data_IF_566233678731
#
_entry.id   IF_566233678731
#
_cell.length_a   1.000
_cell.length_b   1.000
_cell.length_c   1.000
_cell.angle_alpha   90.00
_cell.angle_beta   90.00
_cell.angle_gamma   90.00
#
_symmetry.space_group_name_H-M   'P 1'
#
loop_
_entity.id
_entity.type
_entity.pdbx_description
1 polymer ?
#
# COMPACT_ATOMS: atom_id res chain seq x y z
N UNK A 1 29.20 43.35 -80.67
CA UNK A 1 28.79 43.76 -81.83
C UNK A 1 27.20 42.69 -82.20
N UNK A 2 26.22 43.25 -81.72
CA UNK A 2 25.32 44.15 -82.33
C UNK A 2 24.33 42.80 -83.04
N UNK A 3 23.11 42.15 -82.60
CA UNK A 3 21.80 42.85 -82.93
C UNK A 3 21.64 41.74 -84.14
N UNK A 4 20.10 41.68 -84.41
CA UNK A 4 19.02 41.38 -84.04
C UNK A 4 17.86 40.80 -85.61
N UNK A 5 17.05 40.28 -85.39
CA UNK A 5 15.90 39.81 -85.90
C UNK A 5 14.51 38.83 -84.92
N UNK A 6 13.63 38.41 -84.53
CA UNK A 6 12.06 39.24 -84.82
C UNK A 6 11.73 38.41 -85.92
N UNK A 7 10.65 38.04 -85.15
CA UNK A 7 9.57 37.87 -85.42
C UNK A 7 8.80 36.87 -84.54
N UNK A 8 7.05 36.56 -84.75
CA UNK A 8 6.34 37.02 -83.46
C UNK A 8 5.09 36.25 -82.99
N UNK A 9 4.05 36.44 -82.08
CA UNK A 9 2.93 36.41 -81.34
C UNK A 9 1.95 35.10 -81.66
N UNK A 10 2.10 34.49 -80.65
CA UNK A 10 0.64 34.27 -80.16
C UNK A 10 -0.01 33.78 -78.76
N UNK A 11 -1.10 34.74 -78.01
CA UNK A 11 -1.79 34.89 -76.69
C UNK A 11 -2.19 33.34 -76.47
N UNK A 12 -1.80 33.29 -75.23
CA UNK A 12 -3.49 32.44 -74.10
C UNK A 12 -2.89 32.58 -72.88
N UNK A 13 -4.02 32.60 -71.87
CA UNK A 13 -3.97 32.39 -70.70
C UNK A 13 -4.36 33.46 -68.96
N UNK A 14 -5.14 33.07 -68.68
CA UNK A 14 -5.77 34.16 -67.73
C UNK A 14 -4.20 33.75 -66.46
N UNK A 15 -4.70 35.36 -65.40
CA UNK A 15 -4.12 35.04 -64.02
C UNK A 15 -4.70 34.68 -63.53
N UNK A 16 -4.33 33.48 -62.28
CA UNK A 16 -5.34 33.36 -61.22
C UNK A 16 -5.49 33.90 -60.02
N UNK A 17 -6.79 34.76 -59.27
CA UNK A 17 -6.81 35.47 -58.74
C UNK A 17 -6.79 34.69 -57.55
N UNK A 18 -6.17 35.35 -56.46
CA UNK A 18 -5.49 34.83 -54.76
C UNK A 18 -7.33 34.94 -54.14
N UNK A 19 -7.63 34.09 -53.75
CA UNK A 19 -8.76 33.95 -52.72
C UNK A 19 -8.06 34.63 -51.21
N UNK A 20 -9.03 35.05 -50.85
CA UNK A 20 -8.62 35.32 -49.18
C UNK A 20 -8.78 34.38 -48.17
N UNK A 21 -7.88 34.05 -47.16
CA UNK A 21 -8.26 33.06 -45.94
C UNK A 21 -9.77 33.14 -45.96
N UNK A 22 -10.27 34.07 -45.62
CA UNK A 22 -11.57 34.14 -44.67
C UNK A 22 -12.77 33.81 -46.01
N UNK A 23 -12.41 33.89 -47.25
CA UNK A 23 -12.89 33.51 -48.44
C UNK A 23 -13.00 31.37 -48.31
N UNK A 24 -11.73 30.89 -47.90
CA UNK A 24 -11.81 30.04 -47.87
C UNK A 24 -12.24 29.22 -46.74
N UNK A 25 -12.25 29.96 -45.61
CA UNK A 25 -13.24 29.70 -44.07
C UNK A 25 -14.48 29.94 -44.70
N UNK A 26 -15.05 31.04 -45.19
CA UNK A 26 -16.41 30.66 -45.48
C UNK A 26 -17.08 29.74 -46.24
N UNK A 27 -16.03 29.26 -47.54
CA UNK A 27 -16.61 28.49 -48.96
C UNK A 27 -16.88 26.79 -47.58
N UNK A 28 -15.65 26.61 -46.66
CA UNK A 28 -15.66 25.19 -46.15
C UNK A 28 -16.96 25.23 -44.73
N UNK A 29 -17.29 26.55 -44.25
CA UNK A 29 -18.38 26.66 -43.62
C UNK A 29 -19.41 26.50 -44.54
N UNK A 30 -19.71 26.82 -45.40
CA UNK A 30 -21.09 26.96 -46.35
C UNK A 30 -21.30 25.40 -47.05
N UNK A 31 -20.18 24.95 -47.01
CA UNK A 31 -20.09 23.36 -47.70
C UNK A 31 -20.72 22.40 -46.62
N UNK A 32 -20.67 22.79 -45.62
CA UNK A 32 -21.33 21.72 -44.33
C UNK A 32 -20.92 20.78 -44.18
N UNK A 33 -19.60 21.00 -44.73
CA UNK A 33 -18.49 19.60 -44.12
C UNK A 33 -18.23 20.09 -42.68
N UNK A 34 -18.86 19.07 -41.97
CA UNK A 34 -19.22 19.03 -40.40
C UNK A 34 -17.26 18.19 -40.34
N UNK A 35 -16.60 18.99 -40.16
CA UNK A 35 -15.30 18.46 -40.06
C UNK A 35 -14.98 17.98 -38.79
N UNK A 36 -15.85 17.88 -37.69
CA UNK A 36 -15.80 17.02 -36.82
C UNK A 36 -16.32 15.82 -36.73
N UNK A 37 -16.89 15.51 -37.78
CA UNK A 37 -17.10 13.94 -38.56
C UNK A 37 -15.64 13.31 -39.05
N UNK A 38 -15.02 14.02 -39.19
CA UNK A 38 -13.43 13.25 -39.44
C UNK A 38 -12.91 12.35 -37.93
N UNK A 39 -12.87 11.56 -38.01
CA UNK A 39 -11.89 10.38 -36.60
C UNK A 39 -11.17 11.36 -36.44
N UNK A 40 -9.95 11.81 -36.88
CA UNK A 40 -8.17 12.19 -36.84
C UNK A 40 -8.78 13.61 -35.81
N UNK A 41 -9.58 14.31 -36.94
CA UNK A 41 -9.77 15.34 -35.54
C UNK A 41 -10.30 15.61 -34.21
N UNK A 42 -11.37 14.98 -34.23
CA UNK A 42 -12.22 14.27 -32.88
C UNK A 42 -11.06 13.29 -32.30
N UNK A 43 -10.27 12.82 -32.47
CA UNK A 43 -9.15 12.05 -31.59
C UNK A 43 -8.11 13.05 -31.18
N UNK A 44 -7.67 14.00 -32.05
CA UNK A 44 -7.23 15.31 -31.85
C UNK A 44 -7.87 16.74 -30.64
N UNK A 45 -9.01 16.61 -31.01
CA UNK A 45 -9.76 17.19 -29.49
C UNK A 45 -9.93 16.61 -28.44
N UNK A 46 -10.12 15.39 -28.91
CA UNK A 46 -10.26 14.16 -27.46
C UNK A 46 -9.49 14.25 -26.77
N UNK A 47 -7.84 14.45 -27.17
CA UNK A 47 -6.04 14.29 -26.75
C UNK A 47 -6.44 15.46 -26.22
N UNK A 48 -7.09 16.84 -26.65
CA UNK A 48 -6.31 18.16 -26.35
C UNK A 48 -7.31 18.62 -25.03
N UNK A 49 -8.41 17.46 -25.02
CA UNK A 49 -9.56 17.75 -23.53
C UNK A 49 -9.13 16.82 -22.74
N UNK A 50 -8.42 15.78 -23.03
CA UNK A 50 -7.76 14.67 -21.91
C UNK A 50 -6.93 15.62 -21.52
N UNK A 51 -6.12 16.46 -22.84
CA UNK A 51 -4.94 16.91 -21.82
C UNK A 51 -4.94 18.05 -21.03
N UNK A 52 -5.95 18.98 -21.21
CA UNK A 52 -6.56 20.21 -20.70
C UNK A 52 -7.45 19.68 -19.16
N UNK A 53 -7.86 18.19 -19.15
CA UNK A 53 -8.35 17.59 -18.07
C UNK A 53 -7.46 17.02 -16.93
N UNK A 54 -6.18 16.50 -17.71
CA UNK A 54 -5.44 16.05 -16.61
C UNK A 54 -4.29 17.27 -16.68
N UNK A 55 -4.17 18.60 -16.86
CA UNK A 55 -3.68 19.45 -16.82
C UNK A 55 -4.51 20.37 -15.60
N UNK A 56 -5.43 20.48 -15.63
CA UNK A 56 -6.46 20.72 -14.92
C UNK A 56 -6.67 20.42 -13.31
N UNK A 57 -6.72 18.78 -13.39
CA UNK A 57 -6.24 17.92 -12.62
C UNK A 57 -5.08 17.79 -11.80
N UNK A 58 -3.76 17.88 -12.43
CA UNK A 58 -2.54 18.79 -11.69
C UNK A 58 -2.28 19.99 -11.11
N UNK A 59 -3.04 21.11 -11.51
CA UNK A 59 -3.08 22.35 -11.09
C UNK A 59 -4.53 22.25 -10.26
N UNK A 60 -5.52 21.57 -9.85
CA UNK A 60 -6.10 20.81 -8.72
C UNK A 60 -5.50 20.37 -7.94
N UNK A 61 -4.51 19.16 -8.49
CA UNK A 61 -3.66 18.76 -7.06
C UNK A 61 -2.63 19.57 -6.59
N UNK A 62 -2.07 20.60 -7.42
CA UNK A 62 -1.13 21.31 -6.99
C UNK A 62 -1.70 22.45 -6.10
N UNK A 63 -3.02 22.75 -6.02
CA UNK A 63 -3.51 23.88 -4.78
C UNK A 63 -4.13 23.23 -3.82
N UNK A 64 -4.15 21.72 -3.68
CA UNK A 64 -4.94 20.96 -2.18
C UNK A 64 -4.03 20.63 -0.98
N UNK A 65 -4.02 21.50 -0.06
CA UNK A 65 -3.39 21.19 1.18
C UNK A 65 -2.98 19.92 1.20
N UNK A 66 -1.77 19.24 1.95
CA UNK A 66 -1.57 18.15 2.31
C UNK A 66 -2.60 16.89 3.18
N UNK A 67 -2.97 18.29 4.06
CA UNK A 67 -4.04 17.66 4.97
C UNK A 67 -5.41 16.89 4.04
N UNK A 68 -6.05 18.01 3.74
CA UNK A 68 -7.33 17.53 2.62
C UNK A 68 -7.34 16.61 1.80
N UNK A 69 -6.01 16.28 1.13
CA UNK A 69 -5.21 15.75 0.54
C UNK A 69 -5.49 14.06 1.19
N UNK A 70 -4.46 14.26 2.55
CA UNK A 70 -4.52 13.16 3.49
C UNK A 70 -6.22 12.32 3.60
N UNK A 71 -6.98 13.39 4.30
CA UNK A 71 -8.04 13.31 4.86
C UNK A 71 -9.07 12.85 4.16
N UNK A 72 -9.19 12.91 2.66
CA UNK A 72 -9.80 12.14 1.72
C UNK A 72 -9.47 10.51 1.59
N UNK A 73 -8.37 10.47 1.37
CA UNK A 73 -7.69 8.88 0.91
C UNK A 73 -7.65 8.04 2.21
N UNK A 74 -7.54 8.89 3.25
CA UNK A 74 -7.00 7.81 4.74
C UNK A 74 -8.68 7.75 5.35
N UNK A 75 -9.61 8.26 5.03
CA UNK A 75 -10.61 8.89 5.83
C UNK A 75 -11.34 7.14 6.30
N UNK A 76 -11.96 6.58 5.14
CA UNK A 76 -12.07 5.47 5.73
C UNK A 76 -11.26 4.24 6.17
N UNK A 77 -9.88 4.33 5.96
CA UNK A 77 -8.75 3.38 6.94
C UNK A 77 -8.56 3.88 8.38
N UNK A 78 -8.68 5.46 8.73
CA UNK A 78 -9.02 5.87 9.85
C UNK A 78 -10.73 5.61 10.35
N UNK A 79 -11.53 5.52 10.20
CA UNK A 79 -12.68 5.03 10.47
C UNK A 79 -12.50 3.24 10.88
N UNK A 80 -11.82 2.85 10.09
CA UNK A 80 -11.97 1.09 10.77
C UNK A 80 -11.00 1.17 11.60
N UNK A 81 -9.39 1.99 11.65
CA UNK A 81 -8.89 1.72 12.77
C UNK A 81 -9.53 2.14 13.65
N UNK A 82 -10.33 3.18 13.66
CA UNK A 82 -11.08 4.15 14.85
C UNK A 82 -12.25 3.17 15.59
N UNK A 83 -12.95 2.04 14.88
CA UNK A 83 -13.48 1.09 15.31
C UNK A 83 -12.39 -0.18 16.42
N UNK A 84 -10.77 -0.27 15.34
CA UNK A 84 -10.52 -1.23 16.15
C UNK A 84 -9.53 -0.70 17.16
N UNK A 85 -9.36 0.35 17.34
CA UNK A 85 -8.99 1.08 18.81
C UNK A 85 -10.36 1.19 19.58
N UNK A 86 -12.08 0.80 19.46
CA UNK A 86 -12.31 0.80 20.44
C UNK A 86 -12.47 -0.43 21.03
N UNK A 87 -12.50 -1.29 20.46
CA UNK A 87 -11.89 -2.63 20.70
C UNK A 87 -10.78 -3.17 21.68
N UNK A 88 -9.83 -2.40 21.40
CA UNK A 88 -8.64 -1.99 21.84
C UNK A 88 -8.88 -1.54 23.65
N UNK A 89 -9.41 -0.41 23.59
CA UNK A 89 -10.36 0.41 24.89
C UNK A 89 -10.86 -0.45 25.01
N UNK A 90 -11.90 -1.53 25.04
CA UNK A 90 -12.65 -2.29 25.82
C UNK A 90 -11.96 -3.80 25.88
N UNK A 91 -10.77 -4.21 25.63
CA UNK A 91 -9.55 -5.25 26.07
C UNK A 91 -9.32 -4.60 27.18
N UNK A 92 -8.88 -3.46 27.35
CA UNK A 92 -8.03 -2.73 28.19
C UNK A 92 -9.19 -2.65 29.45
N UNK A 93 -9.90 -2.61 29.39
CA UNK A 93 -11.29 -2.41 30.00
C UNK A 93 -11.24 -3.81 31.42
N UNK A 94 -11.88 -4.89 30.34
CA UNK A 94 -12.19 -6.33 30.16
C UNK A 94 -10.69 -7.15 31.22
N UNK A 95 -9.56 -6.81 30.68
CA UNK A 95 -8.24 -7.12 31.42
C UNK A 95 -8.41 -6.72 32.76
N UNK A 96 -9.16 -5.66 33.50
CA UNK A 96 -8.90 -4.74 34.38
C UNK A 96 -7.58 -3.78 34.35
N UNK A 97 -7.16 -3.47 33.82
CA UNK A 97 -6.10 -2.72 33.52
C UNK A 97 -6.46 -0.95 33.71
N UNK A 98 -5.72 -0.43 33.90
CA UNK A 98 -5.76 1.34 34.07
C UNK A 98 -5.88 1.91 33.03
N UNK A 99 -7.07 3.28 33.29
CA UNK A 99 -7.62 3.46 32.03
C UNK A 99 -6.84 4.41 31.18
N UNK A 100 -5.61 5.08 31.93
CA UNK A 100 -4.41 5.56 31.25
C UNK A 100 -3.49 4.44 30.35
N UNK A 101 -3.84 3.53 30.08
CA UNK A 101 -3.03 2.55 29.53
C UNK A 101 -3.76 2.42 28.08
N UNK A 102 -4.97 3.08 27.95
CA UNK A 102 -5.47 2.90 26.72
C UNK A 102 -5.21 3.82 25.62
N UNK A 103 -4.91 5.08 26.39
CA UNK A 103 -4.25 6.26 24.93
C UNK A 103 -2.67 5.86 25.09
N UNK A 104 -2.12 5.75 26.24
CA UNK A 104 -0.47 5.43 26.30
C UNK A 104 0.12 4.45 25.54
N UNK A 105 -0.38 3.01 25.35
CA UNK A 105 -0.82 1.95 24.69
C UNK A 105 -0.18 1.84 22.80
N UNK A 106 -1.47 2.83 22.23
CA UNK A 106 -1.37 3.18 21.11
C UNK A 106 -0.37 4.44 20.94
N UNK A 107 -0.50 5.65 21.69
CA UNK A 107 0.56 6.35 21.96
C UNK A 107 2.13 5.99 21.75
N UNK A 108 2.73 5.34 22.27
CA UNK A 108 3.82 4.92 22.86
C UNK A 108 4.92 3.76 21.54
N UNK A 109 3.76 2.38 21.63
CA UNK A 109 4.07 1.41 20.49
C UNK A 109 3.19 1.45 19.28
N UNK A 110 2.25 1.87 19.11
CA UNK A 110 1.26 1.75 17.89
C UNK A 110 2.00 1.00 17.05
N UNK A 111 1.38 -0.62 17.62
CA UNK A 111 1.83 -1.56 16.55
C UNK A 111 0.72 -2.35 16.18
N UNK A 112 -0.53 -2.19 16.37
CA UNK A 112 -1.69 -2.57 16.29
C UNK A 112 -1.89 -4.23 16.18
N UNK A 113 -2.22 -5.02 15.75
CA UNK A 113 -2.09 -6.24 16.54
C UNK A 113 -1.13 -6.82 17.74
N UNK A 114 -0.37 -6.15 17.34
CA UNK A 114 0.84 -6.56 18.65
C UNK A 114 0.23 -6.03 20.20
N UNK A 115 -0.69 -5.02 20.14
CA UNK A 115 -1.43 -4.38 21.55
C UNK A 115 -2.22 -5.18 22.14
N UNK A 116 -3.48 -6.01 21.27
CA UNK A 116 -4.20 -7.30 21.38
C UNK A 116 -3.13 -8.32 22.26
N UNK A 117 -2.04 -8.73 21.81
CA UNK A 117 -1.53 -9.55 21.84
C UNK A 117 -0.89 -8.99 23.30
N UNK A 118 -0.33 -8.11 23.12
CA UNK A 118 0.56 -7.78 24.54
C UNK A 118 -0.23 -7.84 25.68
N UNK A 119 -1.47 -6.87 26.17
CA UNK A 119 -2.59 -7.06 26.90
C UNK A 119 -2.55 -8.42 27.15
N UNK A 120 -2.96 -9.45 26.72
CA UNK A 120 -3.39 -10.74 26.73
C UNK A 120 -1.85 -11.68 27.66
N UNK A 121 -1.00 -11.55 27.10
CA UNK A 121 0.32 -11.74 28.12
C UNK A 121 0.76 -11.32 28.73
N UNK A 122 0.49 -9.84 29.14
CA UNK A 122 0.51 -9.01 30.34
C UNK A 122 -0.29 -9.76 31.71
N UNK A 123 -1.49 -9.95 30.72
CA UNK A 123 -2.19 -10.76 32.36
C UNK A 123 -1.91 -12.19 32.62
N UNK A 124 -1.46 -12.83 31.27
CA UNK A 124 -0.98 -14.28 31.96
C UNK A 124 0.54 -14.12 32.10
N UNK A 125 1.30 -12.92 33.13
CA UNK A 125 2.52 -12.89 33.35
C UNK A 125 3.54 -13.52 32.51
N UNK A 126 3.49 -13.78 31.22
CA UNK A 126 4.25 -13.61 30.22
C UNK A 126 5.61 -13.12 30.48
N UNK A 127 6.93 -13.80 30.46
CA UNK A 127 8.06 -13.43 30.71
C UNK A 127 8.58 -12.26 29.52
N UNK A 128 8.98 -11.19 29.65
CA UNK A 128 9.91 -9.78 29.21
C UNK A 128 10.16 -10.45 27.29
N UNK A 129 11.26 -11.30 27.74
CA UNK A 129 11.98 -12.02 26.56
C UNK A 129 10.77 -12.79 25.66
N UNK A 130 9.40 -13.45 26.37
CA UNK A 130 8.38 -14.25 25.81
C UNK A 130 7.91 -12.98 24.84
N UNK A 131 7.37 -12.06 25.68
CA UNK A 131 7.11 -10.22 25.09
C UNK A 131 7.71 -10.26 23.29
N UNK A 132 9.47 -9.82 23.68
CA UNK A 132 9.90 -9.28 22.61
C UNK A 132 9.55 -10.48 21.83
N UNK A 133 9.81 -11.83 22.05
CA UNK A 133 10.22 -12.50 20.61
C UNK A 133 8.30 -12.52 19.91
N UNK A 134 7.45 -12.69 21.10
CA UNK A 134 6.31 -12.46 19.95
C UNK A 134 6.02 -10.61 19.20
N UNK A 135 6.70 -9.95 19.90
CA UNK A 135 6.39 -8.82 18.92
C UNK A 135 7.32 -8.91 17.81
N UNK A 136 8.40 -9.55 17.94
CA UNK A 136 9.45 -9.25 16.58
C UNK A 136 8.93 -10.32 15.71
N UNK A 137 8.17 -11.30 16.40
CA UNK A 137 7.56 -12.30 15.37
C UNK A 137 6.06 -11.80 14.49
N UNK A 138 5.54 -11.35 15.24
CA UNK A 138 4.30 -10.53 14.80
C UNK A 138 4.74 -9.43 13.69
N UNK A 139 5.40 -8.80 13.81
CA UNK A 139 5.95 -7.38 12.80
C UNK A 139 7.46 -7.40 12.11
N UNK A 140 7.53 -9.05 11.90
CA UNK A 140 8.67 -9.33 10.86
C UNK A 140 8.34 -8.86 9.64
N UNK A 141 6.79 -8.68 9.38
CA UNK A 141 6.24 -8.48 8.16
C UNK A 141 7.02 -6.87 7.65
N UNK A 142 7.24 -6.08 8.78
CA UNK A 142 7.69 -4.61 8.69
C UNK A 142 8.75 -4.29 7.61
N UNK A 143 9.49 -5.88 7.84
CA UNK A 143 10.95 -5.49 7.65
C UNK A 143 10.89 -5.17 6.01
N UNK A 144 9.68 -5.74 5.47
CA UNK A 144 9.65 -5.35 4.03
C UNK A 144 9.72 -4.02 3.63
N UNK A 145 8.54 -3.36 4.50
CA UNK A 145 8.55 -1.97 4.41
C UNK A 145 9.61 -1.02 3.87
N UNK A 146 11.12 -1.17 4.40
CA UNK A 146 12.22 -0.15 4.52
C UNK A 146 12.38 -0.42 3.01
N UNK A 147 11.85 -1.55 2.26
CA UNK A 147 12.62 -1.47 0.91
C UNK A 147 11.94 -0.68 -0.16
N UNK A 148 10.49 -0.28 0.36
CA UNK A 148 9.46 0.46 -1.13
C UNK A 148 8.86 1.30 -0.48
N UNK A 149 9.10 1.74 1.23
CA UNK A 149 8.30 2.98 1.80
C UNK A 149 9.15 4.20 1.17
N UNK A 150 8.74 5.02 0.69
CA UNK A 150 9.00 6.72 0.13
C UNK A 150 9.47 7.58 1.04
N UNK A 151 10.04 7.12 2.06
CA UNK A 151 10.88 8.11 3.44
C UNK A 151 11.47 9.49 2.77
N UNK A 152 12.11 9.18 1.62
CA UNK A 152 12.85 10.02 0.66
C UNK A 152 11.97 11.39 1.24
N UNK A 153 10.45 10.81 1.04
CA UNK A 153 9.69 12.42 0.47
C UNK A 153 9.60 12.99 1.91
N UNK A 154 9.75 12.51 2.83
CA UNK A 154 9.05 13.31 4.12
C UNK A 154 10.69 13.75 5.05
N UNK A 155 10.62 15.39 5.06
CA UNK A 155 11.98 15.67 5.13
C UNK A 155 11.86 16.39 6.65
N UNK A 156 13.02 16.04 7.40
CA UNK A 156 13.84 16.08 8.80
C UNK A 156 13.66 14.82 9.14
N UNK A 157 14.73 14.92 10.39
CA UNK A 157 15.08 13.91 10.77
C UNK A 157 13.52 13.21 12.19
N UNK A 158 12.96 14.13 12.62
CA UNK A 158 11.85 13.80 13.60
C UNK A 158 10.72 13.37 12.91
N UNK A 159 10.60 13.98 11.60
CA UNK A 159 9.62 13.56 11.12
C UNK A 159 9.41 12.10 10.61
N UNK A 160 11.29 12.06 9.40
CA UNK A 160 11.45 10.81 9.33
C UNK A 160 10.80 9.87 10.19
N UNK A 161 11.76 10.03 11.55
CA UNK A 161 11.46 9.20 12.81
C UNK A 161 9.99 8.96 12.71
N UNK A 162 9.35 9.88 13.30
CA UNK A 162 7.66 9.67 13.62
C UNK A 162 6.69 8.86 12.52
N UNK A 163 7.66 9.13 10.74
CA UNK A 163 6.66 7.80 9.69
C UNK A 163 6.82 6.67 10.09
N UNK A 164 8.78 6.80 10.49
CA UNK A 164 8.95 4.80 10.87
C UNK A 164 8.33 4.78 11.91
N UNK A 165 7.98 5.30 13.42
CA UNK A 165 7.42 4.64 14.39
C UNK A 165 5.99 4.81 13.89
N UNK A 166 5.54 5.59 13.46
CA UNK A 166 4.07 4.95 13.13
C UNK A 166 3.67 4.13 11.67
N UNK A 167 4.39 3.68 11.24
CA UNK A 167 4.34 2.66 10.01
C UNK A 167 3.80 1.32 10.24
N UNK A 168 2.56 1.08 9.71
CA UNK A 168 1.35 -0.10 9.54
C UNK A 168 1.28 -0.51 8.62
N UNK A 169 0.66 -1.46 7.95
CA UNK A 169 0.25 -2.07 6.95
C UNK A 169 -0.72 -1.13 5.90
N UNK A 170 -1.64 -0.04 6.51
CA UNK A 170 -2.67 0.74 6.18
C UNK A 170 -1.73 1.95 5.47
N UNK A 171 -0.89 2.29 6.21
CA UNK A 171 0.13 3.54 6.45
C UNK A 171 0.92 3.23 5.01
N UNK A 172 1.34 2.00 5.08
CA UNK A 172 2.21 1.46 3.78
C UNK A 172 1.44 1.62 2.54
N UNK A 173 0.50 0.75 2.67
CA UNK A 173 -0.54 0.57 1.51
C UNK A 173 -1.24 1.91 1.11
N UNK A 174 -1.66 3.16 1.71
CA UNK A 174 -1.99 4.17 1.62
C UNK A 174 -0.42 4.97 0.87
N UNK A 175 0.38 4.89 0.88
CA UNK A 175 1.42 5.47 0.47
C UNK A 175 2.93 4.99 -0.32
N UNK A 176 2.55 3.57 -0.90
CA UNK A 176 3.93 2.99 -1.76
C UNK A 176 3.22 2.48 -2.80
N UNK A 177 2.04 3.33 -3.41
CA UNK A 177 1.61 2.94 -4.66
C UNK A 177 2.38 3.58 -6.17
N UNK A 178 1.86 3.35 -7.34
CA UNK A 178 2.32 3.36 -8.52
C UNK A 178 3.14 5.17 -8.26
N UNK A 179 2.69 6.05 -7.89
CA UNK A 179 3.01 7.74 -7.76
C UNK A 179 4.08 7.32 -6.49
N UNK A 180 4.50 6.92 -5.92
CA UNK A 180 4.47 6.91 -4.63
C UNK A 180 6.11 8.10 -4.46
N UNK A 181 6.92 8.17 -5.48
CA UNK A 181 7.85 9.04 -5.71
C UNK A 181 7.09 10.72 -6.34
N UNK A 182 5.78 11.01 -6.12
CA UNK A 182 5.13 12.58 -6.78
C UNK A 182 4.94 12.55 -5.39
N UNK A 183 4.63 11.84 -4.56
CA UNK A 183 3.69 12.29 -2.67
C UNK A 183 4.30 12.98 -2.28
N UNK A 184 3.57 14.02 -1.88
CA UNK A 184 3.94 15.35 -0.86
C UNK A 184 4.40 14.90 0.45
N UNK A 185 5.15 15.03 1.02
CA UNK A 185 5.85 14.57 2.66
C UNK A 185 4.40 15.18 3.73
N UNK A 186 4.15 16.27 3.36
CA UNK A 186 2.79 16.48 4.09
C UNK A 186 1.61 15.72 4.17
N UNK A 187 0.86 15.57 3.19
CA UNK A 187 0.29 14.03 2.59
C UNK A 187 0.26 13.01 3.80
N UNK A 188 2.26 12.49 3.32
CA UNK A 188 2.61 11.37 4.32
C UNK A 188 2.00 11.34 5.71
N UNK A 189 2.47 12.69 6.30
CA UNK A 189 2.63 13.31 7.88
C UNK A 189 1.24 13.20 8.40
N UNK A 190 0.03 13.74 7.91
CA UNK A 190 -0.92 13.74 8.07
C UNK A 190 -1.67 12.83 7.85
N UNK A 191 -1.53 11.72 7.07
CA UNK A 191 -2.43 10.08 7.44
C UNK A 191 -1.51 9.23 8.27
N UNK A 192 -0.49 9.95 8.58
CA UNK A 192 0.17 8.83 10.23
C UNK A 192 -0.26 9.83 11.01
N UNK A 193 -0.49 10.71 10.84
CA UNK A 193 -0.97 11.90 12.64
C UNK A 193 -2.32 11.35 12.66
N UNK A 194 -3.36 11.14 11.53
CA UNK A 194 -4.64 11.27 11.67
C UNK A 194 -4.96 9.45 12.15
N UNK A 195 -4.35 8.91 11.25
CA UNK A 195 -4.32 7.41 11.91
C UNK A 195 -4.22 6.74 13.63
N UNK A 196 -3.13 7.70 13.70
CA UNK A 196 -2.14 7.57 15.06
C UNK A 196 -3.10 8.16 16.33
N UNK A 197 -4.17 9.14 16.11
CA UNK A 197 -4.98 10.41 16.64
C UNK A 197 -6.54 9.15 16.74
N UNK A 198 -6.63 9.12 15.59
CA UNK A 198 -7.86 8.00 15.60
C UNK A 198 -8.30 6.72 16.71
N UNK A 199 -7.10 6.25 16.66
CA UNK A 199 -6.68 5.06 17.55
C UNK A 199 -6.72 5.57 19.10
N UNK A 200 -5.65 6.52 19.37
CA UNK A 200 -5.28 7.22 20.55
C UNK A 200 -6.73 7.47 21.37
N UNK A 201 -7.69 8.19 20.48
CA UNK A 201 -9.08 8.77 20.83
C UNK A 201 -10.34 7.17 21.25
N UNK A 202 -10.00 6.37 20.17
CA UNK A 202 -11.13 5.24 19.94
C UNK A 202 -10.90 4.15 20.63
N UNK A 203 -9.31 4.27 21.47
CA UNK A 203 -8.83 3.64 22.80
C UNK A 203 -9.60 3.91 23.93
N UNK A 204 -9.19 5.06 24.22
CA UNK A 204 -9.80 5.54 25.43
C UNK A 204 -10.96 5.63 25.49
N UNK A 205 -11.67 6.24 23.78
CA UNK A 205 -13.70 6.30 24.20
C UNK A 205 -14.22 4.72 24.45
N UNK A 206 -13.49 3.66 23.68
CA UNK A 206 -13.37 2.20 23.64
C UNK A 206 -13.13 1.60 25.50
N UNK A 207 -12.83 2.19 26.39
CA UNK A 207 -12.08 2.06 27.53
C UNK A 207 -13.42 2.09 28.96
N UNK A 208 -13.91 3.48 28.33
CA UNK A 208 -14.99 4.67 29.28
C UNK A 208 -16.19 3.77 28.51
N UNK A 209 -16.78 3.20 27.18
CA UNK A 209 -17.51 2.84 26.99
C UNK A 209 -17.59 1.41 27.62
N UNK A 210 -16.46 0.46 27.66
CA UNK A 210 -16.48 -0.40 28.12
C UNK A 210 -16.89 -0.57 29.85
N UNK A 211 -16.63 0.31 30.50
CA UNK A 211 -17.08 0.82 31.87
C UNK A 211 -18.46 0.88 32.21
N UNK A 212 -19.31 1.54 31.43
CA UNK A 212 -20.43 2.72 31.55
C UNK A 212 -21.25 1.56 31.13
N UNK A 213 -21.29 1.24 29.76
CA UNK A 213 -22.84 0.75 28.94
C UNK A 213 -22.20 -1.15 28.70
N UNK A 214 -21.12 -1.10 28.93
CA UNK A 214 -20.98 -2.85 28.85
C UNK A 214 -20.57 -3.68 29.96
N UNK A 215 -20.52 -2.88 30.90
CA UNK A 215 -20.09 -4.20 32.37
C UNK A 215 -21.56 -4.72 33.05
N UNK A 216 -22.92 -4.46 32.29
CA UNK A 216 -23.98 -4.64 32.49
C UNK A 216 -24.51 -5.69 31.55
N UNK A 217 -23.56 -5.67 30.51
CA UNK A 217 -24.44 -6.68 29.24
C UNK A 217 -23.79 -8.16 29.94
N UNK A 218 -24.71 -8.95 29.73
CA UNK A 218 -24.13 -10.60 29.87
C UNK A 218 -23.84 -10.83 28.34
N UNK A 219 -22.27 -11.50 28.85
CA UNK A 219 -22.19 -11.94 27.90
C UNK A 219 -20.71 -10.66 27.14
N UNK A 220 -20.34 -9.72 28.37
CA UNK A 220 -18.98 -9.23 28.12
C UNK A 220 -17.81 -9.49 28.35
N UNK A 221 -17.89 -11.19 29.31
CA UNK A 221 -16.75 -11.87 29.47
C UNK A 221 -16.68 -12.48 27.70
N UNK A 222 -17.36 -12.43 26.63
CA UNK A 222 -17.21 -12.71 25.69
C UNK A 222 -16.48 -12.17 24.49
N UNK A 223 -15.91 -11.14 24.81
CA UNK A 223 -15.59 -9.78 24.04
C UNK A 223 -14.00 -9.91 23.25
N UNK A 224 -13.87 -10.30 24.50
CA UNK A 224 -11.81 -11.48 24.00
C UNK A 224 -12.07 -12.01 22.69
N UNK A 225 -13.25 -13.32 23.27
CA UNK A 225 -13.46 -14.18 22.05
C UNK A 225 -13.98 -13.54 20.81
N UNK A 226 -14.50 -13.01 20.84
CA UNK A 226 -15.61 -12.27 19.62
C UNK A 226 -14.01 -11.25 18.97
N UNK A 227 -13.38 -10.40 19.66
CA UNK A 227 -12.70 -9.18 19.10
C UNK A 227 -11.59 -10.87 18.04
N UNK A 228 -10.94 -11.37 18.75
CA UNK A 228 -10.12 -12.30 18.64
C UNK A 228 -10.56 -13.19 17.06
N UNK A 229 -12.26 -13.61 17.19
CA UNK A 229 -12.43 -13.97 15.95
C UNK A 229 -12.97 -13.40 15.13
N UNK A 230 -13.38 -11.89 15.05
CA UNK A 230 -13.81 -10.98 13.86
C UNK A 230 -12.21 -10.42 13.42
N UNK A 231 -10.87 -10.51 13.89
CA UNK A 231 -9.41 -10.19 13.79
C UNK A 231 -8.97 -11.26 12.90
N UNK A 232 -9.19 -12.55 12.95
CA UNK A 232 -8.54 -13.61 12.74
C UNK A 232 -9.87 -13.93 11.08
N UNK A 233 -11.21 -13.69 11.17
CA UNK A 233 -11.78 -13.33 9.90
C UNK A 233 -11.45 -12.75 9.27
N UNK A 234 -11.50 -11.28 9.64
CA UNK A 234 -10.51 -9.81 8.97
C UNK A 234 -9.60 -10.65 7.93
N UNK A 235 -8.37 -11.29 8.68
CA UNK A 235 -7.26 -11.78 8.49
C UNK A 235 -7.42 -13.12 7.45
N UNK A 236 -8.37 -13.17 7.70
CA UNK A 236 -8.75 -14.91 6.45
C UNK A 236 -9.40 -14.45 4.97
N UNK A 237 -10.07 -13.45 5.35
CA UNK A 237 -11.24 -12.54 4.22
C UNK A 237 -9.67 -11.81 3.38
N UNK A 238 -9.11 -11.00 4.00
CA UNK A 238 -8.02 -10.57 2.92
C UNK A 238 -7.02 -11.72 2.79
N UNK A 239 -6.78 -12.42 2.71
CA UNK A 239 -5.87 -13.64 2.10
C UNK A 239 -6.52 -15.02 2.41
N UNK A 240 -7.35 -15.42 1.71
CA UNK A 240 -8.24 -16.33 1.82
C UNK A 240 -7.40 -17.85 1.72
N UNK A 241 -6.98 -18.22 2.75
CA UNK A 241 -5.83 -19.79 2.39
C UNK A 241 -6.21 -21.17 3.33
N UNK A 242 -7.12 -22.22 2.97
CA UNK A 242 -7.93 -23.07 3.80
C UNK A 242 -7.00 -23.84 4.21
N UNK A 243 -5.20 -24.04 3.60
CA UNK A 243 -4.31 -25.08 4.49
C UNK A 243 -3.65 -23.86 5.52
N UNK A 244 -3.46 -22.49 5.44
CA UNK A 244 -3.37 -21.58 6.38
C UNK A 244 -4.17 -21.86 7.68
N UNK A 245 -4.93 -21.30 7.32
CA UNK A 245 -6.49 -21.65 8.66
C UNK A 245 -6.24 -23.38 9.23
N UNK A 246 -6.17 -24.66 8.59
CA UNK A 246 -5.91 -25.39 9.00
C UNK A 246 -4.68 -25.43 9.80
N UNK A 247 -3.21 -25.14 9.74
CA UNK A 247 -2.38 -25.09 10.14
C UNK A 247 -2.08 -24.34 11.51
N UNK A 248 -3.00 -22.52 11.29
CA UNK A 248 -3.22 -22.72 12.94
C UNK A 248 -3.91 -23.03 13.89
N UNK A 249 -5.09 -23.89 13.26
CA UNK A 249 -5.69 -24.90 13.89
C UNK A 249 -4.95 -25.98 14.87
N UNK A 250 -3.73 -26.41 13.93
CA UNK A 250 -3.29 -27.64 14.65
C UNK A 250 -1.91 -27.00 15.34
N UNK A 251 -1.61 -25.88 14.99
CA UNK A 251 -0.75 -25.10 15.56
C UNK A 251 -1.42 -24.79 17.26
N UNK A 252 -2.38 -24.66 17.25
CA UNK A 252 -3.15 -23.75 18.61
C UNK A 252 -3.44 -25.44 19.52
N UNK A 253 -3.65 -26.23 18.55
CA UNK A 253 -3.87 -27.56 19.74
C UNK A 253 -2.48 -28.26 20.03
N UNK A 254 -1.78 -27.77 19.26
CA UNK A 254 -0.40 -28.56 19.84
C UNK A 254 0.47 -27.61 20.83
N UNK A 255 -0.34 -26.42 20.65
CA UNK A 255 0.76 -25.79 21.83
C UNK A 255 0.03 -25.80 23.41
N UNK A 256 -1.57 -26.04 23.06
CA UNK A 256 -2.44 -26.39 24.18
C UNK A 256 -2.20 -27.34 24.97
N UNK A 257 -1.51 -28.24 24.23
CA UNK A 257 -1.08 -29.95 24.52
C UNK A 257 0.26 -29.97 25.44
N UNK A 258 1.24 -29.17 24.72
CA UNK A 258 2.82 -29.07 25.00
C UNK A 258 3.13 -28.04 26.21
N UNK A 259 2.31 -26.84 26.15
CA UNK A 259 2.40 -25.69 26.96
C UNK A 259 1.79 -24.49 27.07
N UNK A 260 0.67 -25.29 27.90
CA UNK A 260 -0.34 -24.58 28.17
C UNK A 260 0.31 -22.90 28.57
N UNK A 261 1.03 -22.75 29.45
CA UNK A 261 1.72 -21.55 29.96
C UNK A 261 1.92 -20.40 29.27
N UNK A 262 2.81 -21.27 27.89
CA UNK A 262 3.72 -20.63 26.92
C UNK A 262 2.78 -21.00 25.55
N UNK A 263 1.56 -21.29 25.66
CA UNK A 263 0.75 -21.80 24.18
C UNK A 263 0.65 -20.39 23.47
N UNK A 264 0.53 -19.64 23.59
CA UNK A 264 0.78 -18.23 22.46
C UNK A 264 2.13 -18.16 21.41
N UNK A 265 3.30 -18.75 22.48
CA UNK A 265 4.87 -18.23 21.33
C UNK A 265 4.99 -20.37 20.96
N UNK A 266 4.33 -20.84 21.15
CA UNK A 266 4.77 -22.02 21.02
C UNK A 266 3.45 -22.53 20.14
N UNK A 267 2.33 -21.47 19.37
CA UNK A 267 1.30 -22.42 18.74
C UNK A 267 2.27 -21.29 17.54
N UNK A 268 2.50 -19.80 17.34
CA UNK A 268 3.19 -19.38 16.40
C UNK A 268 4.85 -20.03 15.81
N UNK A 269 5.25 -20.40 16.98
CA UNK A 269 6.75 -20.95 16.52
C UNK A 269 6.35 -22.25 15.67
N UNK A 270 5.28 -23.30 15.87
CA UNK A 270 4.72 -24.52 15.25
C UNK A 270 4.12 -24.11 13.95
N UNK A 271 3.17 -23.16 14.08
CA UNK A 271 2.46 -22.31 12.90
C UNK A 271 3.82 -21.94 11.84
N UNK A 272 4.76 -20.88 12.18
CA UNK A 272 5.94 -20.83 11.28
C UNK A 272 6.09 -22.51 10.77
N UNK A 273 6.83 -22.85 11.83
CA UNK A 273 7.84 -23.96 10.44
C UNK A 273 6.46 -24.93 9.99
N UNK A 274 5.85 -24.91 10.17
CA UNK A 274 4.52 -25.47 9.14
C UNK A 274 4.02 -25.00 7.60
N UNK A 275 4.39 -23.25 7.89
CA UNK A 275 4.01 -22.70 6.63
C UNK A 275 5.66 -22.26 6.16
N UNK A 276 7.01 -22.36 6.55
CA UNK A 276 8.09 -23.10 5.83
C UNK A 276 8.48 -24.25 5.07
N UNK A 277 7.81 -25.20 5.93
CA UNK A 277 7.59 -26.61 5.31
C UNK A 277 7.02 -26.62 4.56
N UNK A 278 5.59 -25.70 4.27
CA UNK A 278 5.25 -25.81 2.66
C UNK A 278 5.63 -25.09 1.68
N UNK A 279 6.16 -23.82 2.53
CA UNK A 279 7.31 -23.30 1.12
C UNK A 279 8.39 -24.48 0.64
N UNK A 280 8.84 -25.16 1.69
CA UNK A 280 9.95 -25.64 0.62
C UNK A 280 9.33 -27.13 0.09
N UNK A 281 8.28 -27.63 0.80
CA UNK A 281 7.59 -28.22 -0.01
C UNK A 281 7.13 -28.12 -1.63
N UNK A 282 6.97 -26.91 -1.32
CA UNK A 282 6.10 -26.17 -2.85
C UNK A 282 7.20 -25.60 -3.96
N UNK A 283 8.43 -25.62 -3.17
CA UNK A 283 9.85 -25.08 -3.98
C UNK A 283 10.05 -26.24 -4.43
N UNK A 284 10.50 -27.48 -3.63
CA UNK A 284 10.61 -28.97 -4.25
C UNK A 284 9.73 -29.48 -5.43
N UNK A 285 8.05 -29.28 -5.97
CA UNK A 285 7.34 -29.89 -6.52
C UNK A 285 7.12 -29.00 -7.34
N UNK A 286 8.08 -28.21 -7.71
CA UNK A 286 8.60 -26.88 -9.01
C UNK A 286 6.76 -26.02 -9.10
N UNK A 287 6.14 -26.08 -8.30
CA UNK A 287 4.64 -25.86 -8.35
C UNK A 287 4.57 -24.14 -7.61
N UNK A 288 5.65 -23.40 -8.08
CA UNK A 288 6.21 -22.22 -7.62
C UNK A 288 5.54 -21.17 -8.54
N UNK A 289 4.61 -20.15 -8.82
CA UNK A 289 4.33 -18.81 -9.49
C UNK A 289 5.69 -18.46 -10.32
N UNK A 290 5.54 -18.25 -11.66
CA UNK A 290 6.74 -17.93 -12.37
C UNK A 290 7.15 -16.68 -11.84
N UNK A 291 6.36 -15.51 -10.95
CA UNK A 291 7.40 -14.36 -10.64
C UNK A 291 8.25 -14.67 -9.80
N UNK A 292 8.11 -15.59 -8.66
CA UNK A 292 8.81 -16.09 -7.88
C UNK A 292 10.43 -16.89 -8.06
N UNK A 293 10.28 -17.46 -9.33
CA UNK A 293 11.23 -18.40 -10.13
C UNK A 293 12.64 -17.09 -10.27
N UNK A 294 12.26 -15.92 -10.98
CA UNK A 294 13.43 -14.99 -11.85
C UNK A 294 14.61 -14.49 -10.40
N UNK A 295 14.62 -14.30 -9.22
CA UNK A 295 15.75 -14.32 -8.23
C UNK A 295 16.34 -15.85 -8.26
N UNK A 296 15.96 -16.98 -8.85
CA UNK A 296 17.12 -18.00 -8.82
C UNK A 296 17.70 -18.20 -10.17
N UNK A 297 17.39 -17.51 -11.12
CA UNK A 297 18.22 -17.62 -12.64
C UNK A 297 18.51 -16.40 -12.61
N UNK A 298 18.62 -15.70 -12.14
CA UNK A 298 19.66 -14.71 -11.83
C UNK A 298 21.22 -15.23 -10.86
N UNK A 299 20.90 -15.51 -10.34
CA UNK A 299 21.65 -16.46 -9.00
C UNK A 299 22.83 -18.00 -10.25
N UNK A 300 21.88 -17.81 -11.53
CA UNK A 300 22.78 -19.51 -11.52
C UNK A 300 23.27 -18.84 -12.45
N UNK A 301 22.82 -17.93 -13.54
CA UNK A 301 23.36 -17.24 -14.83
C UNK A 301 24.45 -16.51 -14.20
N UNK A 302 24.49 -15.83 -13.25
CA UNK A 302 26.06 -15.25 -12.41
C UNK A 302 27.34 -16.60 -12.70
N UNK A 303 26.77 -17.63 -11.45
CA UNK A 303 27.47 -18.65 -11.08
C UNK A 303 27.93 -19.49 -12.42
N UNK A 304 27.64 -19.66 -14.05
CA UNK A 304 27.99 -20.10 -14.73
C UNK A 304 28.83 -18.83 -15.45
N UNK A 305 28.00 -17.76 -15.49
CA UNK A 305 29.22 -16.87 -16.39
C UNK A 305 30.64 -16.72 -15.55
N UNK A 306 30.68 -16.70 -14.17
CA UNK A 306 31.96 -16.48 -13.39
C UNK A 306 32.94 -18.04 -13.59
N UNK A 307 32.35 -19.15 -13.76
CA UNK A 307 32.97 -20.25 -14.54
C UNK A 307 33.46 -20.42 -15.59
N UNK A 308 32.59 -20.12 -16.59
CA UNK A 308 32.83 -19.46 -18.31
C UNK A 308 34.27 -18.61 -18.76
N UNK A 309 34.44 -17.48 -17.38
CA UNK A 309 35.70 -16.37 -17.35
C UNK A 309 36.93 -17.16 -16.81
N UNK A 310 36.57 -18.27 -16.07
CA UNK A 310 37.78 -18.78 -15.34
C UNK A 310 38.36 -19.73 -16.28
N UNK A 311 38.25 -20.16 -17.14
CA UNK A 311 38.78 -21.05 -18.04
C UNK A 311 40.15 -20.31 -18.98
N UNK A 312 41.44 -20.47 -18.83
CA UNK A 312 42.20 -19.74 -19.45
C UNK A 312 42.40 -20.24 -20.81
N UNK A 313 42.23 -19.34 -21.68
CA UNK A 313 42.73 -19.41 -23.29
C UNK A 313 44.16 -20.23 -23.65
N UNK A 314 44.21 -21.30 -23.88
CA UNK A 314 45.53 -22.26 -23.95
C UNK A 314 45.99 -21.58 -25.21
N UNK A 315 47.23 -21.21 -25.67
CA UNK A 315 47.59 -20.19 -27.36
C UNK A 315 48.18 -21.47 -28.22
N UNK A 316 47.19 -21.96 -29.12
CA UNK A 316 47.59 -22.97 -29.89
C UNK A 316 48.97 -22.30 -30.44
N UNK A 317 49.93 -23.58 -30.58
CA UNK A 317 51.21 -23.22 -31.64
C UNK A 317 51.07 -23.83 -32.73
#
# INVERSE_FOLDING_TARGET
MFERSSHPNRHLGEAPQQTSDEQVLDIIASAGLATSSIPVVQEREQALRAGDDALSLELRRTGESGFREAMRVASLVMLGLFFVGIGLGVVIHSLGFPWWLAPLLPGVLFAGSVEFVLLTMMAAGASLVSVAVMTLLINSRHLMYGLSYPIERVHGSLAKFYTVYTLIDEAFALNSGPERHTLRGSRILWIHAGMHVSVILSSTLGFFLGSSFLAHLEGFDFVMTALFTVLALDAYRANPDRLTVLFSVIAAAVALIIAPGSMLLVAMAVYMALLVGRYAAAKKRGSLPQHMLVADELTHHRTEHDRAEETPHEPAQ
#
